data_IF_460177612868
#
_entry.id   IF_460177612868
#
_cell.length_a   1.000
_cell.length_b   1.000
_cell.length_c   1.000
_cell.angle_alpha   90.00
_cell.angle_beta   90.00
_cell.angle_gamma   90.00
#
_symmetry.space_group_name_H-M   'P 1'
#
loop_
_entity.id
_entity.type
_entity.pdbx_description
1 polymer ?
#
# COMPACT_ATOMS: atom_id res chain seq x y z
N UNK A 1 -10.07 1.17 -11.63
CA UNK A 1 -10.71 2.75 -11.39
C UNK A 1 -10.25 2.63 -10.43
N UNK A 2 -10.72 2.49 -8.94
CA UNK A 2 -10.33 2.27 -7.68
C UNK A 2 -8.67 2.63 -7.66
N UNK A 3 -7.75 1.99 -7.70
CA UNK A 3 -6.32 2.26 -7.99
C UNK A 3 -5.68 3.29 -8.10
N UNK A 4 -5.66 3.51 -9.83
CA UNK A 4 -5.23 4.83 -10.61
C UNK A 4 -5.77 5.82 -10.22
N UNK A 5 -6.90 5.96 -9.41
CA UNK A 5 -7.66 7.52 -8.72
C UNK A 5 -6.35 7.22 -7.29
N UNK A 6 -6.61 6.47 -6.55
CA UNK A 6 -5.57 6.25 -5.64
C UNK A 6 -3.85 6.60 -6.21
N UNK A 7 -3.89 6.37 -6.65
CA UNK A 7 -2.54 6.60 -7.24
C UNK A 7 -2.21 8.31 -7.73
N UNK A 8 -3.05 9.05 -7.20
CA UNK A 8 -3.27 10.56 -7.17
C UNK A 8 -2.15 10.90 -6.33
N UNK A 9 -2.43 10.02 -4.93
CA UNK A 9 -1.86 10.57 -3.97
C UNK A 9 -0.19 11.00 -3.64
N UNK A 10 0.55 9.50 -5.07
CA UNK A 10 1.70 10.11 -5.39
C UNK A 10 1.96 11.03 -6.61
N UNK A 11 1.15 11.71 -7.05
CA UNK A 11 1.56 12.90 -7.89
C UNK A 11 1.74 13.60 -6.67
N UNK A 12 0.97 13.84 -5.66
CA UNK A 12 0.48 14.88 -5.22
C UNK A 12 1.75 14.87 -3.94
N UNK A 13 2.23 13.89 -3.46
CA UNK A 13 3.42 13.91 -3.12
C UNK A 13 4.86 14.16 -3.66
N UNK A 14 5.28 13.85 -5.09
CA UNK A 14 5.87 14.43 -5.16
C UNK A 14 6.23 15.73 -5.86
N UNK A 15 4.93 16.12 -6.27
CA UNK A 15 5.02 17.80 -6.27
C UNK A 15 5.07 18.23 -5.47
N UNK A 16 4.48 18.32 -4.04
CA UNK A 16 4.40 18.89 -2.66
C UNK A 16 6.17 18.77 -1.83
N UNK A 17 6.92 17.58 -2.39
CA UNK A 17 8.02 17.27 -2.23
C UNK A 17 9.23 17.81 -2.67
N UNK A 18 9.05 17.84 -3.95
CA UNK A 18 9.73 18.69 -4.81
C UNK A 18 11.25 17.89 -5.29
N UNK A 19 11.08 17.07 -4.74
CA UNK A 19 11.89 15.66 -4.99
C UNK A 19 11.87 14.25 -4.65
N UNK A 20 12.32 12.73 -5.15
CA UNK A 20 12.18 12.17 -4.54
C UNK A 20 12.25 11.10 -3.40
N UNK A 21 11.37 10.97 -2.47
CA UNK A 21 11.35 10.88 -1.45
C UNK A 21 12.04 9.12 -1.44
N UNK A 22 12.75 9.10 -0.36
CA UNK A 22 13.72 7.82 -0.25
C UNK A 22 12.94 6.67 0.08
N UNK A 23 11.54 6.88 1.02
CA UNK A 23 10.30 5.78 1.62
C UNK A 23 9.09 6.87 1.69
N UNK A 24 8.05 5.73 1.07
CA UNK A 24 6.75 5.80 1.32
C UNK A 24 6.02 4.94 1.54
N UNK A 25 5.53 4.94 3.17
CA UNK A 25 5.08 4.27 4.42
C UNK A 25 3.38 4.36 3.47
N UNK A 26 2.84 3.39 3.31
CA UNK A 26 1.21 3.34 2.86
C UNK A 26 0.66 1.83 3.73
N UNK A 27 -0.53 2.34 4.09
CA UNK A 27 -1.18 1.64 4.86
C UNK A 27 -2.14 0.80 4.07
N UNK A 28 -1.92 -0.34 4.60
CA UNK A 28 -2.79 -1.47 3.36
C UNK A 28 -4.06 -2.74 4.42
N UNK A 29 -4.99 -2.29 4.01
CA UNK A 29 -6.10 -2.71 3.71
C UNK A 29 -6.50 -3.50 2.21
N UNK A 30 -7.04 -3.60 1.58
CA UNK A 30 -7.63 -4.45 0.91
C UNK A 30 -6.75 -3.86 -0.92
N UNK A 31 -5.24 -4.00 -0.51
CA UNK A 31 -4.08 -3.21 -1.41
C UNK A 31 -4.40 -2.34 -2.54
N UNK A 32 -5.17 -1.78 -2.86
CA UNK A 32 -5.78 -0.90 -3.66
C UNK A 32 -4.90 0.94 -3.94
N UNK A 33 -4.58 1.42 -2.48
CA UNK A 33 -4.10 2.37 -2.32
C UNK A 33 -2.50 2.13 -2.86
N UNK A 34 -2.05 1.12 -1.69
CA UNK A 34 0.09 0.71 -1.62
C UNK A 34 -0.23 0.40 -3.87
N UNK A 35 -1.10 0.07 -3.98
CA UNK A 35 -1.27 -0.70 -5.53
C UNK A 35 -0.89 0.49 -6.71
N UNK A 36 -1.59 1.78 -6.07
CA UNK A 36 -2.04 2.67 -7.11
C UNK A 36 -0.70 3.45 -7.18
N UNK A 37 0.07 4.12 -5.40
CA UNK A 37 1.32 4.79 -5.40
C UNK A 37 2.44 3.93 -5.88
N UNK A 38 2.63 2.83 -5.58
CA UNK A 38 3.73 1.83 -6.28
C UNK A 38 3.35 1.75 -7.38
N UNK A 39 2.61 1.93 -8.28
CA UNK A 39 2.56 1.68 -9.80
C UNK A 39 3.39 3.06 -10.57
N UNK A 40 2.45 4.30 -9.84
CA UNK A 40 2.81 5.38 -10.04
C UNK A 40 4.57 5.92 -10.16
N UNK A 41 4.93 5.50 -8.30
CA UNK A 41 6.42 6.01 -8.02
C UNK A 41 7.10 4.76 -9.00
N UNK A 42 7.06 3.82 -9.39
CA UNK A 42 8.33 2.43 -9.89
C UNK A 42 7.79 3.46 -11.32
N UNK A 43 7.24 3.87 -12.03
CA UNK A 43 7.42 5.04 -13.34
C UNK A 43 7.79 5.74 -13.27
N UNK A 44 8.30 6.54 -12.23
CA UNK A 44 8.75 8.18 -11.84
C UNK A 44 9.95 8.27 -11.01
N UNK A 45 10.26 7.45 -10.10
CA UNK A 45 11.32 7.59 -9.53
C UNK A 45 12.19 6.47 -9.93
N UNK A 46 13.46 6.85 -9.28
CA UNK A 46 14.85 5.61 -9.68
C UNK A 46 15.32 5.36 -8.17
N UNK A 47 14.98 5.95 -7.28
CA UNK A 47 15.14 5.77 -5.77
C UNK A 47 14.58 5.21 -4.46
N UNK A 48 13.37 5.62 -4.42
CA UNK A 48 12.13 5.67 -3.85
C UNK A 48 11.29 4.01 -3.71
N UNK A 49 11.59 3.75 -2.22
CA UNK A 49 11.13 2.34 -2.08
C UNK A 49 9.50 3.03 -1.06
N UNK A 50 8.70 1.71 -1.34
CA UNK A 50 7.56 1.74 -0.66
C UNK A 50 7.19 0.56 0.45
N UNK A 51 6.56 1.15 1.73
CA UNK A 51 6.59 0.11 2.77
C UNK A 51 5.04 0.09 2.99
N UNK A 52 4.81 -1.52 2.65
CA UNK A 52 3.12 -1.59 3.24
C UNK A 52 3.21 -1.73 4.56
N UNK A 53 2.27 -1.18 5.44
CA UNK A 53 2.26 -1.42 6.86
C UNK A 53 0.38 -2.24 7.30
N UNK A 54 0.62 -3.27 7.66
CA UNK A 54 -0.80 -3.87 8.12
C UNK A 54 -0.60 -4.09 9.78
N UNK A 55 -2.41 -3.96 10.22
CA UNK A 55 -2.40 -4.27 11.22
C UNK A 55 -2.05 -5.73 11.01
N UNK A 56 -0.80 -5.75 12.99
CA UNK A 56 -0.71 -7.23 13.34
C UNK A 56 -2.10 -8.09 13.28
N UNK A 57 -3.42 -7.94 13.58
CA UNK A 57 -4.55 -8.70 13.46
C UNK A 57 -5.09 -9.09 12.36
N UNK A 58 -4.97 -8.30 11.17
CA UNK A 58 -5.35 -8.10 10.01
C UNK A 58 -4.90 -8.15 8.89
N UNK A 59 -3.36 -8.81 8.96
CA UNK A 59 -2.11 -8.53 8.23
C UNK A 59 -2.14 -9.98 6.83
N UNK A 60 -3.20 -9.48 5.78
CA UNK A 60 -4.01 -10.64 5.09
C UNK A 60 -2.78 -10.52 3.51
N UNK A 61 -2.13 -9.36 3.45
CA UNK A 61 -1.02 -9.08 2.14
C UNK A 61 0.32 -9.49 2.87
N UNK A 62 0.51 -9.53 3.66
CA UNK A 62 1.93 -10.46 4.91
C UNK A 62 1.54 -11.61 4.49
N UNK A 63 0.75 -12.46 5.02
CA UNK A 63 0.16 -13.83 4.75
C UNK A 63 0.11 -13.79 2.87
N UNK A 64 -0.67 -13.72 2.41
CA UNK A 64 -0.59 -13.52 0.87
C UNK A 64 0.98 -13.82 0.30
N UNK A 65 1.56 -12.82 0.44
CA UNK A 65 3.03 -12.61 -0.33
C UNK A 65 4.39 -13.95 0.35
N UNK A 66 3.57 -13.86 1.46
CA UNK A 66 4.28 -15.25 1.84
C UNK A 66 3.84 -16.60 1.46
N UNK A 67 2.65 -16.93 1.18
CA UNK A 67 2.36 -18.44 0.25
C UNK A 67 2.37 -17.95 -1.29
N UNK A 68 2.35 -16.69 -1.80
CA UNK A 68 2.50 -16.68 -3.21
C UNK A 68 0.74 -16.43 -4.26
N UNK A 69 -0.16 -16.57 -3.19
CA UNK A 69 -1.40 -16.44 -3.61
C UNK A 69 -2.36 -16.12 -2.32
N UNK A 70 -3.63 -15.26 -2.99
CA UNK A 70 -4.35 -14.87 -1.73
C UNK A 70 -5.03 -15.66 -0.93
N UNK A 71 -4.61 -15.28 0.24
CA UNK A 71 -5.26 -15.75 1.86
C UNK A 71 -6.39 -14.94 2.19
N UNK A 72 -7.07 -15.95 2.72
CA UNK A 72 -8.14 -15.96 3.43
C UNK A 72 -8.15 -15.94 5.12
N UNK A 73 -7.81 -14.76 6.02
CA UNK A 73 -7.37 -14.68 7.42
C UNK A 73 -8.73 -15.66 8.10
N UNK A 74 -8.31 -16.67 8.98
CA UNK A 74 -9.81 -16.92 9.65
C UNK A 74 -10.20 -16.18 10.74
N UNK A 75 -9.46 -15.42 11.55
CA UNK A 75 -9.79 -14.03 12.29
C UNK A 75 -9.39 -12.80 11.54
N UNK A 76 -9.90 -11.72 12.13
CA UNK A 76 -9.42 -10.55 11.73
C UNK A 76 -10.27 -9.68 13.01
N UNK A 77 -8.89 -8.66 13.60
CA UNK A 77 -8.91 -7.73 14.53
C UNK A 77 -9.72 -6.72 13.57
N UNK A 78 -10.62 -6.34 14.52
CA UNK A 78 -11.23 -4.88 13.54
C UNK A 78 -11.23 -3.43 14.21
N UNK A 79 -9.75 -3.62 15.35
CA UNK A 79 -9.42 -1.97 15.77
C UNK A 79 -9.06 -1.08 15.01
N UNK A 80 -8.10 -1.75 13.51
CA UNK A 80 -8.11 -0.83 12.51
C UNK A 80 -8.75 -1.13 11.31
N UNK A 81 -10.53 -0.66 11.34
CA UNK A 81 -11.82 -1.06 10.76
C UNK A 81 -11.42 -1.20 9.22
N UNK A 82 -10.47 0.27 8.83
CA UNK A 82 -10.06 0.71 7.41
C UNK A 82 -9.30 0.16 6.89
N UNK A 83 -8.39 -0.95 7.49
CA UNK A 83 -7.62 -1.81 7.06
C UNK A 83 -7.55 -3.65 7.60
N UNK A 84 -8.90 -3.83 8.10
CA UNK A 84 -9.54 -5.13 8.59
C UNK A 84 -9.89 -6.10 6.96
N UNK A 85 -9.54 -6.08 6.28
CA UNK A 85 -9.79 -6.66 4.84
C UNK A 85 -9.69 -7.75 4.65
#
# INVERSE_FOLDING_TARGET
RTMAGQGTIAVEILQQLGSEPDLVVVPVGGGGCISGITTYLAGRTTTSSVLGVEPAGAAALVAALATGEPVTLEHVDQFVDGAAV
#
